data_IF_537836196247
#
_entry.id   IF_537836196247
#
_cell.length_a   1.000
_cell.length_b   1.000
_cell.length_c   1.000
_cell.angle_alpha   90.00
_cell.angle_beta   90.00
_cell.angle_gamma   90.00
#
_symmetry.space_group_name_H-M   'P 1'
#
loop_
_entity.id
_entity.type
_entity.pdbx_description
1 polymer ?
#
# COMPACT_ATOMS: atom_id res chain seq x y z
N UNK A 1 10.03 14.99 13.73
CA UNK A 1 10.70 13.59 13.24
C UNK A 1 10.04 13.43 11.75
N UNK A 2 10.61 13.54 10.54
CA UNK A 2 10.00 12.73 9.37
C UNK A 2 8.90 12.05 9.42
N UNK A 3 7.90 11.82 8.46
CA UNK A 3 7.12 10.32 8.06
C UNK A 3 8.09 9.83 7.87
N UNK A 4 8.17 7.86 8.90
CA UNK A 4 9.45 7.20 8.10
C UNK A 4 8.57 6.18 6.98
N UNK A 5 9.45 6.70 5.79
CA UNK A 5 9.22 6.07 4.50
C UNK A 5 9.38 4.05 4.74
N UNK A 6 8.45 3.43 4.58
CA UNK A 6 8.47 1.92 4.50
C UNK A 6 9.43 1.49 3.61
N UNK A 7 10.68 1.60 4.04
CA UNK A 7 11.53 1.01 2.93
C UNK A 7 11.31 -0.88 2.55
N UNK A 8 10.65 -0.65 1.55
CA UNK A 8 10.20 -2.24 0.94
C UNK A 8 11.46 -2.37 0.19
N UNK A 9 13.05 -3.13 0.81
CA UNK A 9 14.07 -3.71 0.00
C UNK A 9 13.83 -4.71 -0.71
N UNK A 10 14.13 -4.27 -1.84
CA UNK A 10 14.10 -5.90 -2.97
C UNK A 10 15.20 -6.71 -2.66
N UNK A 11 14.65 -7.89 -2.69
CA UNK A 11 15.35 -9.48 -2.78
C UNK A 11 16.13 -9.53 -3.56
N UNK A 12 17.18 -9.92 -4.59
CA UNK A 12 17.38 -10.45 -5.82
C UNK A 12 16.67 -11.42 -5.76
N UNK A 13 16.22 -11.20 -6.55
CA UNK A 13 15.20 -12.94 -7.53
C UNK A 13 13.72 -12.51 -7.40
N UNK A 14 13.34 -11.39 -7.09
CA UNK A 14 11.58 -11.14 -7.52
C UNK A 14 11.08 -11.98 -6.09
N UNK A 15 10.91 -11.25 -4.95
CA UNK A 15 10.12 -11.89 -3.44
C UNK A 15 8.82 -12.23 -3.97
N UNK A 16 7.93 -13.62 -3.20
CA UNK A 16 6.57 -13.41 -3.00
C UNK A 16 5.83 -12.55 -2.56
N UNK A 17 6.42 -11.98 -1.45
CA UNK A 17 5.54 -10.97 -1.10
C UNK A 17 5.34 -10.02 -2.66
N UNK A 18 6.21 -9.60 -3.46
CA UNK A 18 4.64 -8.83 -4.40
C UNK A 18 4.23 -9.23 -5.10
N UNK A 19 4.13 -11.02 -5.19
CA UNK A 19 2.86 -11.92 -5.73
C UNK A 19 1.75 -11.66 -5.25
N UNK A 20 2.04 -11.47 -3.78
CA UNK A 20 0.39 -11.60 -3.38
C UNK A 20 -0.22 -10.11 -2.90
N UNK A 21 0.36 -8.92 -3.10
CA UNK A 21 -0.35 -7.72 -3.59
C UNK A 21 -0.89 -7.66 -5.16
N UNK A 22 -0.01 -8.68 -5.93
CA UNK A 22 -0.55 -8.59 -6.87
C UNK A 22 -2.23 -9.62 -7.26
N UNK A 23 -2.43 -9.86 -6.30
CA UNK A 23 -3.15 -10.81 -6.42
C UNK A 23 -4.66 -10.16 -6.36
N UNK A 24 -4.84 -8.71 -5.58
CA UNK A 24 -5.96 -7.91 -5.70
C UNK A 24 -5.97 -7.01 -7.31
N UNK A 25 -4.28 -6.81 -7.52
CA UNK A 25 -3.99 -6.20 -8.30
C UNK A 25 -4.59 -6.38 -10.05
N UNK A 26 -4.76 -8.05 -10.79
CA UNK A 26 -5.24 -8.17 -11.58
C UNK A 26 -6.71 -7.16 -11.72
N UNK A 27 -7.69 -7.57 -11.13
CA UNK A 27 -9.02 -6.79 -11.03
C UNK A 27 -9.02 -5.34 -10.99
N UNK A 28 -8.16 -4.59 -10.63
CA UNK A 28 -7.89 -3.21 -10.35
C UNK A 28 -7.04 -2.97 -11.27
N UNK A 29 -6.07 -3.63 -12.24
CA UNK A 29 -5.47 -3.50 -13.42
C UNK A 29 -6.53 -3.23 -14.41
N UNK A 30 -7.27 -4.59 -14.46
CA UNK A 30 -8.37 -4.50 -15.27
C UNK A 30 -8.95 -3.50 -15.50
N UNK A 31 -9.43 -2.97 -14.52
CA UNK A 31 -10.76 -1.38 -14.24
C UNK A 31 -9.51 -0.13 -14.80
N UNK A 32 -8.43 -0.27 -14.35
CA UNK A 32 -7.85 1.03 -14.46
C UNK A 32 -7.71 1.50 -16.31
N UNK A 33 -7.71 0.37 -16.59
CA UNK A 33 -7.22 0.32 -18.54
C UNK A 33 -8.46 0.80 -18.81
N UNK A 34 -9.78 0.19 -18.13
CA UNK A 34 -10.52 0.83 -19.05
C UNK A 34 -11.20 2.32 -18.70
N UNK A 35 -10.30 2.54 -17.66
CA UNK A 35 -10.77 4.38 -17.21
C UNK A 35 -9.68 4.76 -18.18
N UNK A 36 -8.87 4.63 -18.20
CA UNK A 36 -7.81 5.26 -19.05
C UNK A 36 -8.27 4.98 -20.72
N UNK A 37 -9.38 3.76 -21.27
CA UNK A 37 -9.77 3.89 -22.16
C UNK A 37 -11.10 5.02 -22.37
N UNK A 38 -11.43 5.45 -21.33
CA UNK A 38 -12.28 6.60 -21.56
C UNK A 38 -12.23 7.85 -20.72
N UNK A 39 -11.12 8.49 -19.78
CA UNK A 39 -10.58 9.62 -19.46
C UNK A 39 -10.44 10.66 -20.43
N UNK A 40 -10.68 11.68 -20.58
CA UNK A 40 -10.20 12.66 -21.18
C UNK A 40 -8.90 12.92 -21.69
N UNK A 41 -8.12 12.96 -22.20
CA UNK A 41 -7.05 13.07 -22.93
C UNK A 41 -6.26 14.81 -23.16
N UNK A 42 -5.48 15.36 -22.80
CA UNK A 42 -5.25 16.74 -23.52
C UNK A 42 -4.32 16.80 -25.26
N UNK A 43 -4.87 17.40 -25.66
CA UNK A 43 -4.03 17.65 -27.18
C UNK A 43 -2.86 17.57 -26.98
N UNK A 44 -2.29 17.11 -27.90
CA UNK A 44 -0.77 17.22 -27.93
C UNK A 44 -0.10 18.75 -28.47
N UNK A 45 0.96 19.13 -27.49
CA UNK A 45 2.08 18.29 -27.07
C UNK A 45 2.12 18.16 -25.85
N UNK A 46 0.89 18.68 -24.90
CA UNK A 46 0.35 18.51 -24.18
C UNK A 46 0.72 16.93 -23.66
N UNK A 47 1.81 16.65 -22.60
CA UNK A 47 1.93 15.02 -22.02
C UNK A 47 0.28 14.78 -21.51
N UNK A 48 -0.20 13.45 -21.46
CA UNK A 48 -1.16 12.74 -20.57
C UNK A 48 -0.16 12.38 -19.27
N UNK A 49 -0.49 13.21 -18.18
CA UNK A 49 -0.17 12.63 -16.65
C UNK A 49 -0.95 11.64 -16.14
N UNK A 50 -0.01 10.48 -15.78
CA UNK A 50 -0.48 9.12 -15.18
C UNK A 50 0.27 9.70 -13.74
N UNK A 51 -0.39 9.81 -12.38
CA UNK A 51 0.46 9.73 -10.81
C UNK A 51 0.16 8.50 -10.39
N UNK A 52 1.22 8.16 -9.89
CA UNK A 52 1.28 7.11 -8.76
C UNK A 52 1.49 7.45 -7.20
N UNK A 53 0.53 6.95 -6.66
CA UNK A 53 0.56 7.50 -5.26
C UNK A 53 0.88 6.54 -4.09
N UNK A 54 2.13 6.60 -3.77
CA UNK A 54 2.83 5.71 -2.65
C UNK A 54 3.65 4.19 -3.97
N UNK A 55 4.26 4.94 -4.63
CA UNK A 55 4.67 3.77 -5.32
C UNK A 55 5.74 2.69 -4.79
N UNK A 56 6.60 3.40 -3.82
CA UNK A 56 7.45 2.06 -3.30
C UNK A 56 8.69 2.06 -4.31
N UNK A 57 9.15 0.23 -4.53
CA UNK A 57 10.02 0.14 -5.72
C UNK A 57 9.05 0.03 -7.14
N UNK A 58 8.04 0.40 -7.33
CA UNK A 58 7.39 0.73 -8.78
C UNK A 58 6.73 -0.49 -9.10
N UNK A 59 7.10 -1.77 -8.38
CA UNK A 59 7.40 -3.57 -9.11
C UNK A 59 5.56 -3.30 -9.10
N UNK A 60 4.50 -2.81 -7.83
CA UNK A 60 3.36 -3.08 -8.13
C UNK A 60 2.48 -2.20 -9.22
N UNK A 61 3.14 -0.98 -9.60
CA UNK A 61 2.57 -0.12 -10.87
C UNK A 61 2.94 -0.15 -12.05
N UNK A 62 4.37 -1.29 -12.67
CA UNK A 62 4.07 -1.66 -13.87
C UNK A 62 3.08 -2.03 -15.02
N UNK A 63 2.31 -3.30 -14.09
CA UNK A 63 1.45 -3.80 -15.33
C UNK A 63 0.27 -2.64 -15.27
N UNK A 64 0.06 -1.78 -14.06
CA UNK A 64 -1.20 -1.08 -14.23
C UNK A 64 -1.25 -0.34 -15.18
N UNK A 65 0.35 0.90 -14.75
CA UNK A 65 0.33 1.67 -15.52
C UNK A 65 0.51 1.45 -17.41
N UNK A 66 1.70 0.02 -17.07
CA UNK A 66 1.69 -0.04 -18.69
C UNK A 66 0.62 -0.37 -19.38
N UNK A 67 -0.56 -1.01 -18.94
CA UNK A 67 -2.00 -1.21 -19.48
C UNK A 67 -2.71 -0.08 -19.45
N UNK A 68 -2.51 1.14 -18.89
CA UNK A 68 -3.61 2.18 -18.86
C UNK A 68 -2.62 2.90 -20.42
N UNK A 69 -1.29 2.77 -20.44
CA UNK A 69 -0.32 3.68 -21.29
C UNK A 69 -0.82 2.71 -22.68
N UNK A 70 -0.87 1.16 -23.01
CA UNK A 70 -1.46 0.87 -24.00
C UNK A 70 -3.18 1.49 -24.24
N UNK A 71 -3.62 1.78 -23.29
CA UNK A 71 -5.39 2.10 -23.57
C UNK A 71 -4.87 3.34 -24.21
N UNK A 72 -4.23 4.02 -23.65
CA UNK A 72 -4.04 5.52 -24.61
C UNK A 72 -3.62 5.16 -25.57
N UNK A 73 -2.19 4.41 -26.43
CA UNK A 73 -1.94 4.42 -27.16
C UNK A 73 -3.13 4.10 -28.20
N UNK A 74 -4.20 3.01 -28.08
CA UNK A 74 -5.56 3.07 -29.15
C UNK A 74 -6.50 4.41 -29.26
N UNK A 75 -5.75 5.54 -28.54
CA UNK A 75 -6.86 6.76 -29.04
C UNK A 75 -5.89 7.80 -29.33
N UNK A 76 -4.48 8.01 -29.12
CA UNK A 76 -3.51 8.89 -29.29
C UNK A 76 -2.66 8.35 -30.52
N UNK A 77 -1.83 9.02 -31.04
CA UNK A 77 -0.40 9.22 -32.02
C UNK A 77 0.69 8.19 -30.62
N UNK A 78 1.41 7.21 -31.23
CA UNK A 78 2.57 6.81 -31.11
C UNK A 78 3.66 7.53 -30.31
N UNK A 79 3.32 8.92 -30.36
CA UNK A 79 4.53 9.55 -29.76
C UNK A 79 3.91 10.74 -29.22
N UNK A 80 2.43 10.84 -28.64
CA UNK A 80 2.22 11.47 -27.51
C UNK A 80 2.52 11.22 -26.01
N UNK A 81 2.90 11.83 -25.73
CA UNK A 81 4.00 11.88 -24.51
C UNK A 81 3.07 11.33 -23.32
N UNK A 82 3.51 10.56 -22.76
CA UNK A 82 2.92 10.11 -21.38
C UNK A 82 3.75 10.21 -20.40
N UNK A 83 3.41 11.42 -19.56
CA UNK A 83 4.52 11.63 -18.02
C UNK A 83 4.26 10.81 -17.20
N UNK A 84 4.56 9.40 -16.32
CA UNK A 84 4.81 8.83 -15.20
C UNK A 84 4.75 9.61 -14.07
N UNK A 85 4.37 10.09 -12.97
CA UNK A 85 4.77 10.77 -11.94
C UNK A 85 4.89 9.74 -10.90
N UNK A 86 5.39 8.80 -10.25
CA UNK A 86 5.70 8.20 -9.37
C UNK A 86 5.53 8.88 -7.86
N UNK A 87 5.29 8.99 -7.11
CA UNK A 87 5.36 9.46 -5.55
C UNK A 87 5.26 8.99 -4.67
N UNK A 88 6.28 9.13 -3.79
CA UNK A 88 6.65 9.11 -2.35
C UNK A 88 6.81 9.72 -1.06
N UNK A 89 7.50 8.92 0.07
CA UNK A 89 7.63 9.87 0.99
C UNK A 89 9.14 10.17 0.64
N UNK A 90 9.98 11.29 1.24
CA UNK A 90 11.14 11.63 0.58
C UNK A 90 12.74 10.90 0.70
N UNK A 91 12.09 10.03 1.90
CA UNK A 91 13.40 8.92 2.06
C UNK A 91 12.68 7.58 1.47
N UNK A 92 12.09 7.03 0.48
CA UNK A 92 11.87 6.27 -0.48
C UNK A 92 12.96 5.61 -1.62
N UNK A 93 13.64 4.79 -1.57
CA UNK A 93 14.25 4.21 -2.20
C UNK A 93 13.64 4.44 -3.66
N UNK A 94 14.57 5.67 -4.03
CA UNK A 94 13.89 5.96 -5.65
C UNK A 94 15.12 5.37 -6.59
N UNK A 95 16.52 4.88 -6.62
CA UNK A 95 17.68 3.86 -6.74
C UNK A 95 16.83 2.64 -7.06
N UNK A 96 16.21 2.00 -6.34
CA UNK A 96 15.51 0.79 -6.73
C UNK A 96 14.35 1.01 -7.76
N UNK A 97 12.86 2.23 -7.46
CA UNK A 97 12.15 2.43 -7.99
C UNK A 97 12.90 2.42 -9.82
N UNK A 98 13.96 3.40 -9.71
CA UNK A 98 14.03 3.28 -11.19
C UNK A 98 15.15 2.23 -11.72
N UNK A 99 15.76 1.51 -10.66
CA UNK A 99 16.34 0.56 -11.41
C UNK A 99 15.67 -0.86 -11.87
N UNK A 100 14.44 -0.47 -11.02
CA UNK A 100 12.81 -1.60 -11.43
C UNK A 100 12.00 -1.47 -12.71
N UNK A 101 11.83 0.07 -13.18
CA UNK A 101 11.68 0.63 -14.23
C UNK A 101 12.57 0.20 -15.47
N UNK A 102 14.13 0.32 -15.57
CA UNK A 102 14.81 -0.13 -16.06
C UNK A 102 15.31 -1.18 -16.46
N UNK A 103 14.81 -2.25 -15.74
CA UNK A 103 15.61 -3.64 -15.49
C UNK A 103 14.27 -4.45 -15.60
N UNK A 104 13.08 -4.14 -15.33
CA UNK A 104 11.90 -5.19 -15.05
C UNK A 104 11.39 -5.18 -16.47
N UNK A 105 11.30 -6.42 -16.83
CA UNK A 105 11.05 -6.88 -18.83
C UNK A 105 9.10 -6.30 -18.53
N UNK A 106 8.54 -6.13 -17.72
CA UNK A 106 7.20 -6.12 -17.41
C UNK A 106 7.11 -4.37 -17.60
N UNK A 107 7.99 -3.72 -17.41
CA UNK A 107 8.30 -2.40 -17.09
C UNK A 107 7.71 -1.49 -18.57
N UNK A 108 6.52 -0.78 -18.30
CA UNK A 108 6.17 0.33 -19.45
C UNK A 108 7.29 1.17 -19.85
N UNK A 109 8.29 2.05 -19.43
CA UNK A 109 9.71 2.67 -19.79
C UNK A 109 10.16 1.84 -20.83
N UNK A 110 10.09 0.38 -20.86
CA UNK A 110 10.95 -0.66 -21.80
C UNK A 110 9.99 -0.37 -22.81
N UNK A 111 8.83 -0.87 -23.14
CA UNK A 111 8.21 -1.36 -23.60
C UNK A 111 6.98 -0.18 -24.53
N UNK A 112 7.35 1.60 -24.30
CA UNK A 112 6.49 2.44 -24.69
C UNK A 112 8.06 3.87 -24.88
N UNK A 113 7.99 3.89 -25.97
CA UNK A 113 9.17 5.30 -26.27
C UNK A 113 9.20 6.52 -25.84
N UNK A 114 7.61 7.20 -25.99
CA UNK A 114 7.11 8.18 -25.36
C UNK A 114 6.36 8.15 -24.29
N UNK A 115 7.13 7.51 -23.15
CA UNK A 115 6.78 7.45 -21.41
C UNK A 115 7.96 7.99 -20.98
N UNK A 116 7.67 8.80 -20.10
CA UNK A 116 8.82 9.53 -19.40
C UNK A 116 8.04 9.40 -17.72
N UNK A 117 8.92 8.48 -17.22
CA UNK A 117 9.43 8.18 -16.25
C UNK A 117 9.64 9.40 -14.87
N UNK A 118 8.99 9.91 -13.92
CA UNK A 118 9.64 10.89 -12.98
C UNK A 118 9.40 10.74 -11.61
N UNK A 119 9.71 11.14 -10.54
CA UNK A 119 9.92 10.87 -9.31
C UNK A 119 9.30 11.80 -8.33
N UNK A 120 8.88 11.99 -6.98
CA UNK A 120 8.33 13.28 -6.55
C UNK A 120 8.63 12.56 -5.13
N UNK A 121 9.57 13.05 -3.85
CA UNK A 121 9.34 12.95 -2.89
C UNK A 121 8.89 13.40 -1.52
N UNK A 122 7.22 13.44 -1.77
CA UNK A 122 6.54 14.28 -0.99
C UNK A 122 5.23 13.21 -0.56
N UNK A 123 4.76 13.64 0.78
CA UNK A 123 4.03 12.61 1.28
C UNK A 123 2.37 12.88 0.68
N UNK A 124 1.95 11.89 -0.06
CA UNK A 124 0.23 11.78 -0.70
C UNK A 124 -0.65 12.82 0.64
N UNK A 125 -0.44 12.51 1.85
CA UNK A 125 -1.42 13.19 2.80
C UNK A 125 -0.99 15.07 2.37
N UNK A 126 -0.75 15.46 1.68
CA UNK A 126 -0.19 16.56 1.36
C UNK A 126 -0.57 17.18 -0.72
N UNK A 127 -0.30 18.40 -1.26
CA UNK A 127 -0.70 18.26 -2.37
C UNK A 127 1.11 18.23 -3.25
N UNK A 128 1.25 16.82 -4.15
CA UNK A 128 2.03 16.85 -4.46
C UNK A 128 2.09 17.70 -6.10
N UNK A 129 1.13 17.64 -7.02
CA UNK A 129 1.53 17.97 -8.52
C UNK A 129 0.05 19.17 -8.22
N UNK A 130 0.44 19.92 -9.49
CA UNK A 130 0.16 20.92 -9.99
C UNK A 130 -1.76 20.29 -10.14
N UNK A 131 -2.44 21.92 -9.62
CA UNK A 131 -3.58 21.38 -9.48
C UNK A 131 -4.53 21.53 -11.06
N UNK A 132 -5.23 20.35 -10.98
CA UNK A 132 -6.06 19.84 -12.50
C UNK A 132 -4.92 19.16 -13.60
N UNK A 133 -3.35 19.17 -12.64
CA UNK A 133 -2.30 18.35 -14.02
C UNK A 133 -2.75 16.96 -14.28
N UNK A 134 -3.44 16.50 -13.16
CA UNK A 134 -3.20 14.64 -13.20
C UNK A 134 -4.33 14.27 -13.95
N UNK A 135 -4.39 13.54 -15.56
CA UNK A 135 -5.74 12.88 -16.12
C UNK A 135 -5.91 11.48 -15.44
N UNK A 136 -4.78 10.68 -14.58
CA UNK A 136 -5.12 9.22 -14.04
C UNK A 136 -4.39 9.30 -13.00
N UNK A 137 -4.83 8.69 -12.05
CA UNK A 137 -4.34 8.63 -10.64
C UNK A 137 -4.40 7.00 -10.35
N UNK A 138 -3.21 6.56 -10.14
CA UNK A 138 -3.20 5.16 -9.30
C UNK A 138 -2.61 5.08 -7.71
N UNK A 139 -3.45 4.63 -7.12
CA UNK A 139 -2.67 3.94 -6.02
C UNK A 139 -3.08 2.67 -5.29
N UNK A 140 -2.06 1.72 -4.72
CA UNK A 140 -2.49 0.22 -4.30
C UNK A 140 -1.44 -0.20 -3.32
N UNK A 141 -2.20 -0.37 -2.36
CA UNK A 141 -1.68 -0.95 -0.90
C UNK A 141 -1.04 0.13 -0.22
N UNK A 142 -0.70 1.54 -0.36
CA UNK A 142 -0.66 2.72 0.30
C UNK A 142 -1.32 3.48 1.41
N UNK A 143 -2.73 3.62 1.16
CA UNK A 143 -3.35 4.40 1.67
C UNK A 143 -3.91 3.81 3.40
N UNK A 144 -4.15 2.60 3.32
CA UNK A 144 -3.77 2.50 4.87
C UNK A 144 -3.06 2.71 5.62
N UNK A 145 -1.73 2.53 5.22
CA UNK A 145 -0.83 3.33 6.30
C UNK A 145 -0.92 4.91 6.81
N UNK A 146 -0.95 4.71 7.95
CA UNK A 146 -1.19 6.29 8.76
C UNK A 146 -0.42 6.89 8.72
N UNK A 147 -0.12 8.21 8.73
CA UNK A 147 0.22 9.30 9.02
C UNK A 147 0.88 9.03 10.33
N UNK A 148 2.12 9.10 10.84
CA UNK A 148 2.56 9.05 11.99
C UNK A 148 2.90 10.74 12.28
N UNK A 149 2.39 11.70 12.56
CA UNK A 149 2.68 12.85 13.19
C UNK A 149 3.71 12.73 14.89
N UNK A 150 4.58 13.09 14.62
CA UNK A 150 5.28 13.08 15.81
C UNK A 150 4.29 13.31 17.35
N UNK A 151 4.59 12.33 18.08
CA UNK A 151 3.67 11.88 19.47
C UNK A 151 2.02 12.11 19.18
N UNK A 152 1.39 12.15 18.28
CA UNK A 152 0.26 11.95 17.73
C UNK A 152 -0.58 10.27 17.99
N UNK A 153 0.18 9.20 17.38
CA UNK A 153 -0.26 7.96 17.73
C UNK A 153 0.04 7.64 19.07
N UNK A 154 -1.10 6.96 20.19
CA UNK A 154 -0.29 6.40 21.09
C UNK A 154 0.01 5.25 20.92
N UNK A 155 0.96 4.92 22.17
CA UNK A 155 1.62 3.34 21.95
C UNK A 155 0.64 2.49 22.98
N UNK A 156 0.74 1.10 22.98
CA UNK A 156 0.02 0.36 23.31
C UNK A 156 0.29 -0.94 23.75
N UNK A 157 0.51 -1.32 24.78
CA UNK A 157 1.91 -2.64 24.93
C UNK A 157 1.26 -3.67 24.66
N UNK A 158 -0.29 -4.00 24.72
CA UNK A 158 -0.35 -5.55 24.87
C UNK A 158 -0.72 -6.22 23.60
N UNK A 159 -0.53 -5.32 22.12
CA UNK A 159 -0.19 -6.09 20.67
C UNK A 159 0.44 -5.08 20.07
N UNK A 160 0.65 -5.28 18.84
CA UNK A 160 1.25 -4.40 17.64
C UNK A 160 0.71 -4.24 16.97
N UNK A 161 -0.81 -4.15 17.04
CA UNK A 161 -2.00 -3.43 15.83
C UNK A 161 -2.83 -3.30 16.76
N UNK A 162 -3.42 -1.71 16.73
CA UNK A 162 -4.05 -1.17 17.71
C UNK A 162 -5.61 -2.04 17.29
N UNK A 163 -6.05 -2.88 16.13
CA UNK A 163 -7.09 -3.17 16.27
C UNK A 163 -7.33 -4.74 16.81
N UNK A 164 -6.56 -5.32 17.43
CA UNK A 164 -5.92 -5.87 18.39
C UNK A 164 -5.97 -5.89 19.90
N UNK A 165 -5.72 -4.62 19.89
CA UNK A 165 -5.46 -3.85 21.51
C UNK A 165 -6.33 -3.85 22.21
N UNK A 166 -6.60 -3.85 23.88
CA UNK A 166 -7.38 -3.83 24.57
C UNK A 166 -7.76 -2.52 24.65
N UNK A 167 -6.86 -1.51 24.17
CA UNK A 167 -7.32 -0.17 24.91
C UNK A 167 -7.83 0.74 23.86
N UNK A 168 -9.03 0.84 24.23
CA UNK A 168 -10.34 1.61 23.66
C UNK A 168 -10.14 3.25 23.59
N UNK A 169 -9.13 3.93 24.02
CA UNK A 169 -8.24 4.89 23.67
C UNK A 169 -7.36 4.96 22.80
N UNK A 170 -6.26 4.02 22.82
CA UNK A 170 -5.45 4.13 21.37
C UNK A 170 -6.54 4.19 19.98
N UNK A 171 -7.16 3.15 20.05
CA UNK A 171 -8.15 2.54 19.05
C UNK A 171 -9.59 3.88 18.48
N UNK A 172 -9.64 4.58 19.39
CA UNK A 172 -10.24 5.82 18.79
C UNK A 172 -9.61 7.09 18.80
N UNK A 173 -8.33 7.14 18.93
CA UNK A 173 -7.30 7.80 17.93
C UNK A 173 -6.63 7.30 17.05
N UNK A 174 -6.49 6.02 16.89
CA UNK A 174 -5.99 5.53 15.13
C UNK A 174 -6.94 5.40 14.60
N UNK A 175 -8.39 5.51 15.02
CA UNK A 175 -9.74 5.59 13.74
C UNK A 175 -9.61 6.80 13.79
N UNK A 176 -9.60 8.02 14.30
CA UNK A 176 -9.62 9.14 13.85
C UNK A 176 -8.37 9.81 13.00
N UNK A 177 -7.46 9.04 13.20
CA UNK A 177 -6.58 9.82 11.98
C UNK A 177 -6.48 9.09 11.07
N UNK A 178 -6.97 7.63 10.82
CA UNK A 178 -7.36 6.85 9.70
C UNK A 178 -8.91 8.04 8.51
N UNK A 179 -9.34 8.51 9.78
CA UNK A 179 -10.62 9.30 8.76
C UNK A 179 -9.94 10.34 8.20
N UNK A 180 -9.04 11.20 9.32
CA UNK A 180 -8.37 12.64 9.31
C UNK A 180 -7.39 11.78 7.08
N UNK A 181 -6.74 11.25 7.42
CA UNK A 181 -5.82 10.95 6.24
C UNK A 181 -7.03 10.59 5.19
N UNK A 182 -7.49 9.62 5.16
CA UNK A 182 -8.81 10.15 4.07
C UNK A 182 -9.20 10.59 3.53
N UNK A 183 -9.66 11.84 4.51
CA UNK A 183 -9.95 12.70 3.64
C UNK A 183 -9.00 14.04 3.50
N UNK A 184 -8.10 14.09 3.76
CA UNK A 184 -6.58 14.64 3.34
C UNK A 184 -6.15 14.48 1.72
N UNK A 185 -6.05 12.80 1.61
CA UNK A 185 -6.16 12.34 0.47
C UNK A 185 -6.63 12.46 -0.42
N UNK A 186 -8.29 11.99 -0.59
CA UNK A 186 -9.04 12.57 -0.90
C UNK A 186 -9.18 14.37 -2.00
N UNK A 187 -8.79 15.19 -0.50
CA UNK A 187 -8.62 16.40 -0.80
C UNK A 187 -8.03 17.02 -1.86
N UNK A 188 -6.52 16.34 -1.60
CA UNK A 188 -5.30 16.93 -2.45
C UNK A 188 -5.29 16.54 -3.82
N UNK A 189 -5.94 14.92 -3.75
CA UNK A 189 -6.33 14.32 -5.23
C UNK A 189 -7.34 15.17 -5.89
N UNK A 190 -8.17 15.81 -5.36
CA UNK A 190 -9.62 16.02 -6.01
C UNK A 190 -9.10 17.65 -6.64
N UNK A 191 -7.97 18.35 -6.02
CA UNK A 191 -7.27 19.24 -6.30
C UNK A 191 -6.27 18.81 -7.91
N UNK A 192 -5.50 17.97 -7.52
CA UNK A 192 -4.37 17.64 -8.54
C UNK A 192 -4.82 16.83 -9.90
N UNK A 193 -6.13 16.29 -9.74
CA UNK A 193 -6.93 16.10 -10.75
C UNK A 193 -7.54 16.86 -11.77
N UNK A 194 -7.23 16.32 -13.15
CA UNK A 194 -7.76 17.28 -14.46
C UNK A 194 -9.46 17.53 -14.32
N UNK A 195 -10.27 17.88 -14.75
CA UNK A 195 -11.55 18.12 -15.04
C UNK A 195 -11.97 16.63 -16.06
N UNK A 196 -12.79 15.89 -15.55
CA UNK A 196 -13.25 14.47 -16.21
C UNK A 196 -11.97 13.63 -16.08
N UNK A 197 -10.82 13.54 -15.09
CA UNK A 197 -9.35 12.78 -14.46
C UNK A 197 -10.67 12.01 -13.73
N UNK A 198 -9.52 10.68 -13.27
CA UNK A 198 -10.45 9.65 -12.29
C UNK A 198 -8.67 9.21 -11.49
N UNK A 199 -9.41 9.00 -10.23
CA UNK A 199 -8.39 8.29 -9.80
C UNK A 199 -8.82 6.84 -9.16
N UNK A 200 -8.26 5.70 -9.33
CA UNK A 200 -8.30 4.51 -8.98
C UNK A 200 -7.50 4.30 -7.66
N UNK A 201 -7.98 3.65 -6.71
CA UNK A 201 -7.75 3.47 -5.39
C UNK A 201 -8.13 2.10 -5.18
N UNK A 202 -6.63 0.94 -4.60
CA UNK A 202 -7.06 -0.32 -4.51
C UNK A 202 -6.16 -0.29 -3.07
N UNK A 203 -7.03 -0.59 -1.55
CA UNK A 203 -6.59 -0.21 -0.59
C UNK A 203 -6.81 -1.67 0.52
N UNK A 204 -6.54 -1.90 1.70
CA UNK A 204 -7.00 -2.40 2.81
C UNK A 204 -8.47 -2.02 2.89
N UNK A 205 -9.36 -3.10 2.96
CA UNK A 205 -10.57 -2.82 3.93
C UNK A 205 -10.94 -3.63 5.20
N UNK A 206 -12.20 -3.85 5.63
CA UNK A 206 -12.79 -4.54 7.32
C UNK A 206 -13.92 -5.14 6.38
N UNK A 207 -13.99 -6.12 6.85
CA UNK A 207 -15.07 -7.15 6.34
C UNK A 207 -16.52 -6.51 7.32
N UNK A 208 -17.81 -6.96 6.74
CA UNK A 208 -19.06 -6.89 7.49
C UNK A 208 -18.87 -6.84 8.96
N UNK A 209 -17.83 -7.44 9.67
CA UNK A 209 -18.02 -7.58 10.54
C UNK A 209 -16.97 -6.58 11.69
N UNK A 210 -16.20 -5.91 10.51
CA UNK A 210 -15.13 -4.82 10.99
C UNK A 210 -13.80 -5.47 10.92
N UNK A 211 -13.59 -6.87 10.80
CA UNK A 211 -12.42 -7.28 10.25
C UNK A 211 -11.08 -7.02 9.50
N UNK A 212 -10.33 -7.30 9.47
CA UNK A 212 -8.96 -6.56 8.72
C UNK A 212 -8.62 -7.96 7.78
N UNK A 213 -8.71 -9.12 8.60
CA UNK A 213 -8.50 -9.96 8.34
C UNK A 213 -7.03 -10.76 8.69
N UNK A 214 -6.37 -9.82 8.90
CA UNK A 214 -4.85 -10.29 9.71
C UNK A 214 -4.41 -10.93 11.18
N UNK A 215 -5.37 -11.17 11.63
CA UNK A 215 -5.39 -11.86 12.73
C UNK A 215 -4.96 -13.36 13.06
N UNK A 216 -4.48 -13.63 11.90
CA UNK A 216 -3.20 -15.39 11.84
C UNK A 216 -1.97 -14.89 11.91
N UNK A 217 -1.77 -13.44 11.25
CA UNK A 217 0.02 -13.32 10.97
C UNK A 217 0.42 -12.61 12.19
N UNK A 218 -0.50 -11.70 12.75
CA UNK A 218 -0.70 -10.61 13.79
C UNK A 218 -0.40 -11.56 14.92
N UNK A 219 -0.90 -12.64 15.22
CA UNK A 219 -0.63 -13.37 16.27
C UNK A 219 0.67 -13.99 16.34
N UNK A 220 1.14 -14.46 15.18
CA UNK A 220 2.41 -15.21 15.35
C UNK A 220 2.86 -14.48 15.30
N UNK A 221 2.99 -12.94 14.71
CA UNK A 221 4.37 -11.60 14.73
C UNK A 221 4.62 -11.48 16.80
N UNK A 222 3.50 -11.59 17.58
CA UNK A 222 3.60 -11.35 18.62
C UNK A 222 3.92 -12.52 19.49
N UNK A 223 3.60 -12.98 18.90
CA UNK A 223 4.07 -14.96 19.88
C UNK A 223 5.69 -14.81 19.81
N UNK A 224 6.37 -14.62 18.77
CA UNK A 224 7.20 -14.17 18.09
C UNK A 224 8.14 -13.47 19.39
N UNK A 225 7.82 -11.91 19.00
CA UNK A 225 8.09 -11.26 19.91
C UNK A 225 8.57 -11.57 21.60
N UNK A 226 7.11 -12.19 21.86
CA UNK A 226 6.86 -12.61 23.41
C UNK A 226 7.95 -13.85 24.15
N UNK A 227 8.62 -14.64 22.78
CA UNK A 227 9.43 -15.27 22.95
C UNK A 227 11.00 -14.43 22.80
N UNK A 228 11.32 -13.66 22.26
CA UNK A 228 12.53 -12.84 21.80
C UNK A 228 12.64 -12.00 23.33
N UNK A 229 11.46 -11.44 24.29
CA UNK A 229 11.48 -11.04 24.96
C UNK A 229 12.23 -11.99 26.23
N UNK A 230 11.22 -13.24 26.54
CA UNK A 230 11.84 -14.27 27.31
C UNK A 230 12.89 -14.46 26.80
N UNK A 231 13.43 -14.67 26.03
CA UNK A 231 15.22 -15.20 25.65
C UNK A 231 16.28 -13.58 25.80
N UNK A 232 15.52 -12.63 26.41
CA UNK A 232 16.05 -11.32 26.54
C UNK A 232 16.85 -10.79 25.55
N UNK A 233 16.53 -11.11 24.58
CA UNK A 233 17.02 -10.67 22.86
C UNK A 233 16.03 -9.30 23.00
N UNK A 234 15.26 -9.26 23.98
CA UNK A 234 14.34 -7.80 23.60
C UNK A 234 13.70 -7.46 24.79
N UNK A 235 13.70 -6.63 24.92
CA UNK A 235 12.90 -5.81 25.94
C UNK A 235 11.71 -5.24 26.29
N UNK A 236 10.77 -5.31 27.31
CA UNK A 236 9.52 -5.41 27.13
C UNK A 236 8.99 -3.68 26.90
N UNK A 237 9.53 -2.73 27.02
CA UNK A 237 9.68 -1.58 26.57
C UNK A 237 10.01 -1.09 25.03
N UNK A 238 10.91 -1.81 24.31
CA UNK A 238 11.05 -1.93 23.35
C UNK A 238 9.64 -2.67 22.42
N UNK A 239 9.00 -3.85 22.94
CA UNK A 239 7.68 -4.22 22.19
C UNK A 239 6.92 -3.67 22.71
N UNK A 240 6.56 -2.51 23.72
CA UNK A 240 5.69 -1.83 23.72
C UNK A 240 5.37 -0.70 22.62
N UNK A 241 6.91 -0.23 22.28
CA UNK A 241 6.86 0.69 21.19
C UNK A 241 6.75 0.24 19.90
N UNK A 242 6.82 -1.20 19.75
CA UNK A 242 6.48 -1.46 18.43
C UNK A 242 5.02 -1.70 18.00
N UNK A 243 4.48 -0.73 16.93
CA UNK A 243 3.32 -0.54 16.53
C UNK A 243 3.31 -0.64 14.88
N UNK A 244 2.31 -1.40 14.42
CA UNK A 244 1.75 -1.59 12.82
C UNK A 244 0.66 -0.21 12.58
N UNK A 245 1.47 0.90 12.02
CA UNK A 245 -0.06 2.45 11.60
C UNK A 245 -0.55 1.93 10.47
N UNK A 246 -1.00 0.55 10.14
CA UNK A 246 -2.19 -0.05 9.34
C UNK A 246 -3.30 0.06 9.47
N UNK A 247 -4.55 0.66 9.24
CA UNK A 247 -5.99 0.17 8.86
C UNK A 247 -6.54 0.17 7.70
N UNK A 248 -7.53 -0.76 8.00
CA UNK A 248 -7.99 -0.98 6.65
C UNK A 248 -9.81 0.02 7.27
N UNK A 249 -10.31 -0.11 6.21
CA UNK A 249 -11.49 1.32 6.25
C UNK A 249 -12.53 0.55 5.70
N UNK A 250 -13.66 0.47 6.48
CA UNK A 250 -15.38 -0.06 5.96
C UNK A 250 -16.19 1.30 4.77
N UNK A 251 -16.92 0.37 3.84
CA UNK A 251 -17.38 1.16 3.17
C UNK A 251 -17.74 2.54 3.69
N UNK A 252 -18.55 2.48 5.15
CA UNK A 252 -19.10 4.07 5.26
C UNK A 252 -18.31 4.75 5.82
N UNK A 253 -16.79 4.33 6.03
CA UNK A 253 -15.03 5.23 6.53
C UNK A 253 -14.93 5.86 5.38
N UNK A 254 -14.64 4.88 3.99
CA UNK A 254 -14.80 5.74 2.38
C UNK A 254 -15.36 6.52 1.68
N UNK A 255 -16.63 5.92 2.14
CA UNK A 255 -17.87 7.33 2.14
C UNK A 255 -17.63 8.51 2.58
N UNK A 256 -17.10 8.70 3.85
CA UNK A 256 -17.39 9.56 4.30
C UNK A 256 -17.15 10.89 4.19
N UNK A 257 -16.14 11.60 3.56
CA UNK A 257 -15.85 12.90 2.99
C UNK A 257 -16.89 12.66 1.96
N UNK A 258 -17.39 12.24 1.48
CA UNK A 258 -18.83 12.65 0.63
C UNK A 258 -19.85 13.05 1.02
N UNK A 259 -20.11 12.16 2.33
CA UNK A 259 -21.85 12.96 2.79
C UNK A 259 -21.72 14.22 3.08
N UNK A 260 -22.90 14.74 2.97
CA UNK A 260 -24.26 14.33 2.69
C UNK A 260 -24.29 14.34 1.14
N UNK A 261 -23.71 15.30 0.34
CA UNK A 261 -23.97 15.83 -0.66
C UNK A 261 -23.33 14.98 -1.98
N UNK A 262 -22.76 13.49 -1.45
CA UNK A 262 -22.44 12.41 -2.74
C UNK A 262 -20.93 13.32 -3.30
N UNK A 263 -20.58 14.01 -3.00
CA UNK A 263 -19.31 14.49 -3.34
C UNK A 263 -18.51 15.38 -2.57
N UNK A 264 -17.24 15.70 -2.90
CA UNK A 264 -15.85 15.98 -2.01
C UNK A 264 -14.81 16.81 -3.00
N UNK A 265 -14.74 18.19 -2.74
CA UNK A 265 -13.61 18.65 -3.33
C UNK A 265 -13.23 18.42 -4.95
N UNK A 266 -14.82 18.15 -5.88
CA UNK A 266 -15.34 17.82 -6.81
C UNK A 266 -14.94 16.75 -7.32
N UNK A 267 -14.90 15.78 -6.19
CA UNK A 267 -14.99 14.33 -6.34
C UNK A 267 -16.24 13.57 -6.60
N UNK A 268 -17.04 12.83 -7.40
CA UNK A 268 -17.59 11.66 -7.08
C UNK A 268 -17.09 10.54 -6.68
N UNK A 269 -17.45 9.12 -6.18
CA UNK A 269 -17.74 7.74 -6.39
C UNK A 269 -18.34 7.20 -7.03
N UNK A 270 -17.50 7.12 -8.56
CA UNK A 270 -18.17 6.16 -9.41
C UNK A 270 -18.26 4.61 -9.47
N UNK A 271 -17.20 3.87 -8.01
CA UNK A 271 -17.35 2.39 -8.09
C UNK A 271 -16.98 2.53 -6.81
N UNK A 272 -17.51 1.71 -5.87
CA UNK A 272 -17.19 1.28 -5.13
C UNK A 272 -16.98 -0.08 -4.25
N UNK A 273 -16.21 -0.91 -4.18
CA UNK A 273 -16.29 -2.89 -4.06
C UNK A 273 -15.53 -3.04 -3.34
N UNK A 274 -15.84 -4.14 -1.94
CA UNK A 274 -15.17 -4.28 -0.70
C UNK A 274 -15.36 -5.76 -1.34
N UNK A 275 -14.44 -6.36 -1.34
CA UNK A 275 -14.20 -7.99 -1.40
C UNK A 275 -12.66 -8.68 -1.15
N UNK A 276 -12.70 -10.16 -0.85
CA UNK A 276 -11.60 -10.85 -0.51
C UNK A 276 -10.35 -10.89 -1.45
N UNK A 277 -8.88 -10.44 -1.00
CA UNK A 277 -7.90 -11.06 -1.77
C UNK A 277 -8.10 -12.12 -2.06
N UNK A 278 -7.50 -12.40 -3.02
CA UNK A 278 -7.32 -14.19 -3.49
C UNK A 278 -6.40 -14.43 -2.65
N UNK A 279 -6.46 -15.84 -2.19
CA UNK A 279 -5.47 -16.34 -1.15
C UNK A 279 -4.40 -17.70 -2.38
N UNK A 280 -3.51 -16.68 -2.66
CA UNK A 280 -2.58 -17.85 -3.73
C UNK A 280 -2.27 -18.29 -3.12
N UNK A 281 -1.35 -18.38 -2.15
CA UNK A 281 -1.09 -19.17 -1.27
C UNK A 281 -1.09 -20.23 -0.23
N UNK A 282 -2.65 -19.97 -0.01
CA UNK A 282 -3.55 -20.89 0.67
C UNK A 282 -4.43 -21.67 -0.43
N UNK A 283 -4.49 -21.29 -1.99
CA UNK A 283 -4.65 -21.98 -2.79
C UNK A 283 -3.55 -23.25 -3.00
N UNK A 284 -2.11 -22.77 -3.41
CA UNK A 284 -1.38 -23.52 -3.84
C UNK A 284 -1.22 -24.48 -2.50
N UNK A 285 -1.19 -24.05 -1.06
CA UNK A 285 -1.14 -25.24 0.04
C UNK A 285 -2.34 -26.34 -0.21
N UNK A 286 -3.79 -26.00 -0.34
CA UNK A 286 -4.40 -26.78 -0.60
C UNK A 286 -4.12 -28.17 -1.79
N UNK A 287 -3.39 -27.59 -2.92
CA UNK A 287 -3.40 -28.28 -3.98
C UNK A 287 -1.48 -29.15 -3.73
N UNK A 288 -1.08 -29.11 -2.68
CA UNK A 288 0.27 -29.83 -2.23
C UNK A 288 0.64 -30.26 -1.07
N UNK A 289 0.02 -29.37 -0.41
CA UNK A 289 0.16 -29.90 1.53
C UNK A 289 1.71 -28.84 1.77
N UNK A 290 2.07 -28.55 1.37
CA UNK A 290 3.26 -27.69 1.37
C UNK A 290 3.26 -26.50 2.74
N UNK A 291 2.75 -26.73 4.21
CA UNK A 291 3.20 -25.84 5.20
C UNK A 291 4.24 -24.83 5.39
N UNK A 292 5.17 -25.42 5.05
CA UNK A 292 6.47 -24.36 4.96
C UNK A 292 6.41 -23.26 4.22
N UNK A 293 6.05 -24.12 3.11
CA UNK A 293 6.01 -22.85 1.31
C UNK A 293 4.95 -21.49 2.04
N UNK A 294 4.34 -22.08 2.49
CA UNK A 294 3.00 -21.24 3.14
C UNK A 294 3.39 -20.31 4.19
N UNK A 295 4.18 -21.04 5.04
CA UNK A 295 4.33 -20.30 6.09
C UNK A 295 5.44 -19.36 6.05
N UNK A 296 6.66 -19.72 5.14
CA UNK A 296 7.52 -18.95 4.72
C UNK A 296 7.09 -17.90 3.51
N UNK A 297 5.90 -17.52 2.52
CA UNK A 297 5.06 -17.08 1.84
C UNK A 297 4.73 -15.56 2.79
N UNK A 298 3.71 -16.26 3.52
CA UNK A 298 3.40 -15.02 4.65
C UNK A 298 4.37 -14.31 5.14
N UNK A 299 5.15 -14.93 5.96
CA UNK A 299 6.27 -14.37 6.55
C UNK A 299 6.73 -13.43 5.60
N UNK A 300 7.22 -13.60 4.35
CA UNK A 300 7.57 -12.72 3.30
C UNK A 300 7.24 -11.52 3.15
N UNK A 301 5.70 -11.86 3.12
CA UNK A 301 5.08 -10.57 3.13
C UNK A 301 4.88 -10.11 3.91
N UNK A 302 5.01 -10.31 5.34
CA UNK A 302 4.70 -9.42 6.08
C UNK A 302 6.26 -8.59 6.75
N UNK A 303 7.11 -9.23 6.31
CA UNK A 303 8.63 -8.85 6.83
C UNK A 303 9.16 -7.55 5.29
N UNK A 304 8.92 -7.93 4.60
CA UNK A 304 8.96 -6.96 3.74
C UNK A 304 8.68 -5.27 3.87
N UNK A 305 7.22 -5.04 4.25
CA UNK A 305 5.99 -4.27 4.86
C UNK A 305 6.36 -3.55 6.04
N UNK A 306 6.50 -4.68 7.23
CA UNK A 306 6.01 -4.27 8.25
C UNK A 306 7.51 -4.56 9.47
N UNK A 307 8.10 -5.40 9.38
CA UNK A 307 9.14 -5.63 10.36
C UNK A 307 10.10 -4.59 10.17
N UNK A 308 10.43 -3.60 9.03
CA UNK A 308 11.16 -2.47 9.17
C UNK A 308 11.06 -1.54 10.10
N UNK A 309 9.68 -1.40 10.16
CA UNK A 309 8.53 -0.75 11.25
C UNK A 309 9.09 -0.92 12.72
N UNK A 310 8.87 -2.22 12.65
CA UNK A 310 8.76 -2.83 14.08
C UNK A 310 10.32 -2.83 14.90
N UNK A 311 11.11 -3.12 13.69
CA UNK A 311 13.02 -2.87 14.03
C UNK A 311 13.17 -1.24 14.34
N UNK A 312 12.47 -0.13 13.93
CA UNK A 312 12.63 1.50 14.42
C UNK A 312 12.46 1.22 15.60
N UNK A 313 11.31 0.37 16.39
CA UNK A 313 11.28 0.75 17.71
C UNK A 313 12.24 0.13 18.47
N UNK A 314 13.08 -0.59 18.21
CA UNK A 314 14.47 -0.71 19.03
C UNK A 314 15.30 0.12 19.41
N UNK A 315 15.89 -0.16 20.98
CA UNK A 315 16.89 1.25 21.50
C UNK A 315 17.21 2.42 20.84
N UNK A 316 18.45 1.64 19.44
CA UNK A 316 19.30 2.13 18.58
C UNK A 316 18.45 2.70 17.55
N UNK A 317 17.06 2.28 17.37
CA UNK A 317 16.05 2.57 15.96
C UNK A 317 16.47 1.96 14.78
N UNK A 318 16.40 3.06 13.38
CA UNK A 318 17.11 2.44 12.22
C UNK A 318 18.37 1.46 12.31
N UNK A 319 19.06 2.54 13.15
CA UNK A 319 20.83 2.06 12.81
C UNK A 319 20.94 1.01 14.12
N UNK A 320 20.04 0.50 14.94
CA UNK A 320 20.21 -0.24 16.00
C UNK A 320 21.06 -1.66 15.28
N UNK A 321 22.19 -1.75 15.59
CA UNK A 321 23.21 -3.18 15.02
C UNK A 321 22.25 -4.15 14.89
N UNK A 322 21.23 -4.64 15.97
CA UNK A 322 20.08 -5.78 15.99
C UNK A 322 19.55 -5.72 15.03
N UNK A 323 19.19 -4.32 14.43
CA UNK A 323 17.64 -4.67 13.40
C UNK A 323 18.15 -5.25 12.07
N UNK A 324 18.74 -5.97 11.68
CA UNK A 324 19.27 -7.03 11.10
C UNK A 324 19.03 -8.37 11.29
N UNK A 325 18.97 -8.51 12.27
CA UNK A 325 19.09 -10.14 13.28
C UNK A 325 17.31 -10.14 13.68
N UNK A 326 17.23 -8.97 14.43
CA UNK A 326 15.51 -8.87 14.45
C UNK A 326 14.60 -8.93 13.26
N UNK A 327 14.65 -8.58 12.47
CA UNK A 327 14.37 -8.84 10.88
C UNK A 327 14.21 -10.62 10.79
N UNK A 328 15.46 -10.91 10.67
CA UNK A 328 15.60 -12.49 10.19
C UNK A 328 15.12 -12.89 11.28
N UNK A 329 15.34 -13.16 12.37
CA UNK A 329 14.50 -13.55 13.52
C UNK A 329 13.27 -13.70 13.61
N UNK A 330 12.65 -12.40 13.30
CA UNK A 330 10.92 -12.30 13.34
C UNK A 330 10.89 -13.15 12.46
N UNK A 331 11.05 -13.33 10.87
CA UNK A 331 10.36 -13.84 9.64
C UNK A 331 10.31 -15.42 10.05
N UNK A 332 11.96 -16.10 10.00
CA UNK A 332 11.64 -17.31 10.61
C UNK A 332 11.10 -17.80 12.09
N UNK A 333 10.52 -17.24 12.55
CA UNK A 333 9.72 -17.60 13.95
C UNK A 333 8.42 -17.33 13.23
N UNK A 334 7.74 -16.32 12.50
CA UNK A 334 6.57 -16.53 11.98
C UNK A 334 6.44 -17.57 10.90
N UNK A 335 7.05 -17.73 9.72
CA UNK A 335 6.96 -18.88 9.00
C UNK A 335 7.01 -19.97 9.39
N UNK A 336 7.45 -20.29 10.24
CA UNK A 336 7.59 -21.94 11.75
C UNK A 336 6.26 -21.64 12.31
N UNK A 337 6.04 -20.93 12.86
CA UNK A 337 4.14 -20.47 13.08
C UNK A 337 3.14 -21.24 12.54
N UNK A 338 2.91 -20.06 11.62
CA UNK A 338 2.43 -19.94 10.39
C UNK A 338 2.23 -21.59 9.42
N UNK A 339 3.30 -21.97 9.26
CA UNK A 339 3.19 -23.70 9.03
C UNK A 339 3.28 -24.82 9.91
N UNK A 340 3.25 -24.56 11.24
CA UNK A 340 3.10 -24.77 12.21
C UNK A 340 0.99 -25.63 12.48
N UNK A 341 0.23 -24.28 12.08
CA UNK A 341 -1.04 -24.18 12.12
C UNK A 341 -1.34 -23.29 10.92
N UNK A 342 -1.28 -24.14 9.64
CA UNK A 342 -1.95 -23.53 8.29
C UNK A 342 -3.11 -23.06 8.65
N UNK A 343 -3.51 -21.58 8.30
CA UNK A 343 -4.72 -21.31 8.24
C UNK A 343 -5.10 -20.31 6.67
N UNK A 344 -6.13 -19.88 6.64
CA UNK A 344 -6.12 -19.13 5.40
C UNK A 344 -6.38 -17.96 5.93
N UNK A 345 -5.60 -16.88 5.23
CA UNK A 345 -5.77 -15.57 5.23
C UNK A 345 -6.47 -14.68 4.59
N UNK A 346 -7.80 -14.03 5.22
CA UNK A 346 -8.49 -13.56 3.98
C UNK A 346 -8.29 -12.04 4.51
N UNK A 347 -7.74 -11.36 3.50
CA UNK A 347 -7.21 -9.49 3.64
C UNK A 347 -8.95 -9.25 2.68
N UNK A 348 -9.55 -8.53 2.85
CA UNK A 348 -10.94 -7.65 2.84
C UNK A 348 -9.83 -6.83 1.88
N UNK A 349 -10.06 -6.30 0.88
CA UNK A 349 -9.70 -5.08 -0.18
C UNK A 349 -11.01 -4.23 -0.50
N UNK A 350 -11.09 -2.96 -0.64
CA UNK A 350 -11.61 -1.82 -1.39
C UNK A 350 -10.94 -1.43 -2.18
N UNK A 351 -11.75 -1.42 -3.70
CA UNK A 351 -11.49 -1.13 -5.01
C UNK A 351 -12.33 0.17 -5.26
N UNK A 352 -11.74 1.65 -5.35
CA UNK A 352 -12.48 2.69 -5.49
C UNK A 352 -12.08 3.53 -6.64
N UNK A 353 -13.18 3.82 -7.59
CA UNK A 353 -13.17 5.22 -8.59
C UNK A 353 -13.61 6.27 -7.67
N UNK A 354 -12.89 7.32 -7.93
CA UNK A 354 -12.95 8.63 -7.86
C UNK A 354 -13.08 9.19 -9.10
N UNK A 355 -13.86 9.97 -9.52
CA UNK A 355 -13.68 10.85 -10.56
C UNK A 355 -14.10 11.96 -10.73
N UNK A 356 -13.48 13.18 -11.38
CA UNK A 356 -13.40 14.69 -10.63
C UNK A 356 -14.58 14.92 -11.86
N UNK A 357 -15.46 16.04 -11.67
CA UNK A 357 -16.49 16.63 -12.51
C UNK A 357 -15.37 17.77 -13.38
N UNK A 358 -16.46 17.26 -14.44
CA UNK A 358 -16.20 17.98 -15.45
C UNK A 358 -16.35 20.09 -15.28
#
# INVERSE_FOLDING_TARGET
>A
MPESSIVVRPEPGGAPSNRLQAAGLAHATGVFAQLAATVPLPAAPRPIVVADYGAATGYNSLLPIGAAIAAFRRRTRTDHAVLVVHTDLPDNDFTALFTTLADDPDSYARKDTASFPSAIGRSFYSQILPSQSVNLGWTSWSTMWLRRPAGELPEFADHVHVEHSDDDTARRVYTRQAAQDWHDFVAFRGRELSPGGKLLVLTAAVDAAGRSGYGPLLDAIVAVLDEQVRDGALTRDEVARMSIPVLGRSEKELRAPFAPAGRFESLTIERLEVFDAEDRFWDRYLLDGDAVALGTHWAAFVSAAVFPTLASALAGGTDDPRAADFVRHLEAGVAARLASNPQQVQIPLALIVLAKQR
#
